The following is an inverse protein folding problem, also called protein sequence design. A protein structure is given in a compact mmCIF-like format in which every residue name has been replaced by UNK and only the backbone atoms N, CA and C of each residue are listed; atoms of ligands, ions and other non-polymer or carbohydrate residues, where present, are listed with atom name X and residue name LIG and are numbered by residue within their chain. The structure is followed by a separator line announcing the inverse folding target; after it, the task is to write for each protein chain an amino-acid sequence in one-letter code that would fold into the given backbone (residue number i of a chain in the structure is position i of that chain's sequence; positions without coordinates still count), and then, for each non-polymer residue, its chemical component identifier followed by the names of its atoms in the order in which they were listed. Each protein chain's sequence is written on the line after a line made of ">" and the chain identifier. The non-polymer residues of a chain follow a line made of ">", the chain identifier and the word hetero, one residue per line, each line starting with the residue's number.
data_IF_522315716368
#
_entry.id   IF_522315716368
#
_cell.length_a   1.000
_cell.length_b   1.000
_cell.length_c   1.000
_cell.angle_alpha   90.00
_cell.angle_beta   90.00
_cell.angle_gamma   90.00
#
_symmetry.space_group_name_H-M   'P 1'
#
loop_
_entity.id
_entity.type
_entity.pdbx_description
1 polymer ?
#
# COMPACT_ATOMS: atom_id res chain seq x y z
N UNK A 1 -63.00 16.64 82.18
CA UNK A 1 -62.57 17.59 81.72
C UNK A 1 -61.34 18.78 82.51
N UNK A 2 -60.41 18.17 81.91
CA UNK A 2 -59.16 19.45 82.14
C UNK A 2 -57.76 18.56 82.30
N UNK A 3 -56.86 18.88 81.46
CA UNK A 3 -56.63 20.78 80.47
C UNK A 3 -55.19 20.39 80.40
N UNK A 4 -55.25 19.99 78.96
CA UNK A 4 -53.98 19.75 78.12
C UNK A 4 -53.05 21.28 77.38
N UNK A 5 -52.45 21.22 78.58
CA UNK A 5 -52.05 22.70 78.63
C UNK A 5 -50.88 22.89 77.60
N UNK A 6 -50.79 23.05 76.34
CA UNK A 6 -50.03 23.44 74.93
C UNK A 6 -49.28 24.27 75.54
N UNK A 7 -48.06 24.18 75.73
CA UNK A 7 -46.72 25.21 76.07
C UNK A 7 -46.78 26.13 74.75
N UNK A 8 -47.14 27.14 74.78
CA UNK A 8 -46.67 28.39 73.58
C UNK A 8 -45.16 28.54 73.77
N UNK A 9 -44.03 28.32 72.72
CA UNK A 9 -43.08 29.19 72.84
C UNK A 9 -43.21 30.31 73.24
N UNK A 10 -42.63 31.33 73.69
CA UNK A 10 -42.46 32.46 74.59
C UNK A 10 -42.07 33.42 73.30
N UNK A 11 -42.43 34.28 73.02
CA UNK A 11 -42.12 35.53 71.47
C UNK A 11 -40.61 35.34 71.25
N UNK A 12 -39.94 35.15 72.54
CA UNK A 12 -38.03 35.59 72.39
C UNK A 12 -38.02 34.12 72.34
N UNK A 13 -38.66 33.18 72.34
CA UNK A 13 -37.52 31.48 72.18
C UNK A 13 -37.99 31.00 70.19
N UNK A 14 -39.68 31.46 69.75
CA UNK A 14 -39.77 31.97 67.97
C UNK A 14 -38.71 32.37 67.89
N UNK A 15 -38.33 33.88 68.17
CA UNK A 15 -37.17 34.47 67.78
C UNK A 15 -35.50 33.89 67.96
N UNK A 16 -35.18 33.25 68.98
CA UNK A 16 -34.34 32.21 69.36
C UNK A 16 -34.27 31.23 67.89
N UNK A 17 -35.36 30.41 67.87
CA UNK A 17 -35.30 29.26 66.90
C UNK A 17 -34.95 29.80 65.12
N UNK A 18 -36.18 31.01 64.84
CA UNK A 18 -36.08 31.87 64.03
C UNK A 18 -34.05 31.67 63.21
N UNK A 19 -33.52 32.03 64.18
CA UNK A 19 -32.27 32.73 64.16
C UNK A 19 -31.13 31.68 64.06
N UNK A 20 -31.57 30.29 64.79
CA UNK A 20 -30.97 29.18 64.76
C UNK A 20 -31.57 28.29 63.61
N UNK A 21 -32.27 28.40 63.31
CA UNK A 21 -32.96 27.81 61.40
C UNK A 21 -31.76 28.98 60.54
N UNK A 22 -32.09 29.82 60.46
CA UNK A 22 -31.39 30.77 59.90
C UNK A 22 -29.73 30.60 59.94
N UNK A 23 -29.23 30.16 61.01
CA UNK A 23 -27.83 29.54 60.64
C UNK A 23 -27.80 28.66 60.15
N UNK A 24 -28.40 27.32 60.44
CA UNK A 24 -28.28 25.78 59.96
C UNK A 24 -28.43 25.77 58.87
N UNK A 25 -29.30 26.63 58.02
CA UNK A 25 -29.13 26.67 56.55
C UNK A 25 -28.83 27.64 55.84
N UNK A 26 -27.62 28.11 56.21
CA UNK A 26 -26.42 29.44 55.95
C UNK A 26 -25.18 28.30 55.96
N UNK A 27 -25.35 27.28 56.82
CA UNK A 27 -23.86 26.23 57.00
C UNK A 27 -24.14 24.95 56.02
N UNK A 28 -25.84 24.65 55.68
CA UNK A 28 -25.62 24.00 55.01
C UNK A 28 -25.71 24.36 53.49
N UNK A 29 -26.08 25.71 53.10
CA UNK A 29 -25.87 25.96 51.78
C UNK A 29 -24.43 26.41 51.38
N UNK A 30 -23.38 26.86 52.21
CA UNK A 30 -22.17 26.97 52.81
C UNK A 30 -21.18 25.79 52.23
N UNK A 31 -21.61 24.58 52.62
CA UNK A 31 -21.60 23.35 52.76
C UNK A 31 -21.88 22.43 51.18
N UNK A 32 -23.18 22.85 50.97
CA UNK A 32 -23.30 22.14 49.55
C UNK A 32 -22.70 23.27 48.21
N UNK A 33 -22.66 24.87 48.48
CA UNK A 33 -21.74 25.24 47.78
C UNK A 33 -20.08 25.08 47.52
N UNK A 34 -19.54 25.11 48.74
CA UNK A 34 -18.18 23.81 48.63
C UNK A 34 -18.38 22.84 47.75
N UNK A 35 -19.38 21.84 48.51
CA UNK A 35 -19.31 20.75 47.51
C UNK A 35 -19.41 21.01 45.49
N UNK A 36 -20.36 21.42 45.77
CA UNK A 36 -20.81 21.46 44.07
C UNK A 36 -19.73 22.55 43.51
N UNK A 37 -18.82 23.07 44.15
CA UNK A 37 -17.60 23.88 43.47
C UNK A 37 -16.32 22.64 43.53
N UNK A 38 -16.05 22.37 44.37
CA UNK A 38 -15.18 20.65 44.43
C UNK A 38 -15.81 19.93 43.30
N UNK A 39 -16.83 19.72 43.04
CA UNK A 39 -17.87 18.19 42.09
C UNK A 39 -17.41 19.04 40.57
N UNK A 40 -17.49 20.49 40.13
CA UNK A 40 -17.65 21.10 39.06
C UNK A 40 -15.97 21.26 38.70
N UNK A 41 -15.24 21.31 39.79
CA UNK A 41 -13.58 21.04 39.50
C UNK A 41 -13.33 19.89 39.13
N UNK A 42 -13.65 19.26 40.05
CA UNK A 42 -13.15 17.60 39.52
C UNK A 42 -13.57 16.85 38.67
N UNK A 43 -14.82 17.89 38.18
CA UNK A 43 -15.25 17.16 37.13
C UNK A 43 -15.05 17.33 35.46
N UNK A 44 -14.29 18.36 35.86
CA UNK A 44 -13.85 19.70 34.50
C UNK A 44 -12.89 19.03 34.51
N UNK A 45 -11.52 18.98 35.38
CA UNK A 45 -10.30 18.68 35.63
C UNK A 45 -10.41 16.82 34.69
N UNK A 46 -10.67 16.20 35.35
CA UNK A 46 -11.11 14.56 34.79
C UNK A 46 -11.70 15.00 33.30
N UNK A 47 -12.78 15.46 33.17
CA UNK A 47 -13.04 16.25 31.02
C UNK A 47 -11.24 15.92 30.70
N UNK A 48 -10.69 17.46 31.28
CA UNK A 48 -9.92 17.39 30.54
C UNK A 48 -8.75 16.46 30.44
N UNK A 49 -8.43 15.27 31.70
CA UNK A 49 -7.49 14.72 32.01
C UNK A 49 -8.37 13.42 30.81
N UNK A 50 -9.38 13.01 30.70
CA UNK A 50 -9.73 12.21 29.24
C UNK A 50 -9.91 12.30 28.09
N UNK A 51 -9.64 13.76 28.11
CA UNK A 51 -9.31 14.50 26.12
C UNK A 51 -8.34 14.32 26.10
N UNK A 52 -7.27 14.59 26.98
CA UNK A 52 -5.62 14.48 26.72
C UNK A 52 -5.08 13.61 26.60
N UNK A 53 -6.26 11.87 27.24
CA UNK A 53 -6.24 10.66 27.30
C UNK A 53 -6.33 10.30 25.82
N UNK A 54 -7.08 10.57 25.41
CA UNK A 54 -7.48 10.01 23.73
C UNK A 54 -6.66 10.91 23.10
N UNK A 55 -6.36 12.19 22.95
CA UNK A 55 -5.39 12.80 22.27
C UNK A 55 -4.11 12.08 22.35
N UNK A 56 -3.29 11.61 23.48
CA UNK A 56 -2.47 11.38 23.83
C UNK A 56 -2.64 9.99 23.25
N UNK A 57 -3.35 9.19 23.34
CA UNK A 57 -3.79 7.79 22.44
C UNK A 57 -3.59 8.02 21.48
N UNK A 58 -4.46 8.70 20.70
CA UNK A 58 -4.07 9.02 19.01
C UNK A 58 -3.10 8.93 18.05
N UNK A 59 -2.00 9.96 19.14
CA UNK A 59 -0.86 10.76 18.59
C UNK A 59 -0.01 8.80 18.89
N UNK A 60 -0.19 8.44 20.15
CA UNK A 60 0.74 7.14 20.23
C UNK A 60 0.46 6.16 19.28
N UNK A 61 -0.90 6.04 19.17
CA UNK A 61 -1.44 5.16 17.68
C UNK A 61 -0.87 5.46 16.11
N UNK A 62 -0.57 7.11 16.15
CA UNK A 62 -0.55 7.75 15.01
C UNK A 62 1.16 7.41 14.76
N UNK A 63 1.91 7.37 15.72
CA UNK A 63 3.99 7.03 16.11
C UNK A 63 3.80 5.47 16.31
N UNK A 64 2.97 4.57 16.58
CA UNK A 64 3.22 3.33 16.17
C UNK A 64 4.23 2.73 14.80
N UNK A 65 5.11 2.81 14.66
CA UNK A 65 6.00 1.85 12.99
C UNK A 65 4.66 1.67 12.58
N UNK A 66 4.52 1.31 11.66
CA UNK A 66 3.45 0.02 10.92
C UNK A 66 4.12 -1.39 11.44
N UNK A 67 3.44 -2.11 11.88
CA UNK A 67 3.79 -3.71 12.14
C UNK A 67 4.41 -4.09 11.12
N UNK A 68 5.28 -5.20 10.72
CA UNK A 68 6.04 -5.63 10.02
C UNK A 68 4.41 -5.75 8.91
N UNK A 69 4.87 -5.57 7.63
CA UNK A 69 4.24 -4.89 6.38
C UNK A 69 3.91 -7.00 6.40
N UNK A 70 2.98 -7.05 5.17
CA UNK A 70 2.50 -8.58 5.00
C UNK A 70 3.84 -9.17 4.64
N UNK A 71 4.10 -10.54 4.57
CA UNK A 71 5.22 -11.12 3.70
C UNK A 71 4.74 -11.06 2.25
N UNK A 72 5.74 -11.86 1.37
CA UNK A 72 6.16 -11.35 -0.15
C UNK A 72 5.85 -9.77 -0.87
N UNK A 73 5.53 -9.10 0.04
CA UNK A 73 5.19 -7.07 0.03
C UNK A 73 6.24 -6.60 0.15
N UNK A 74 7.80 -6.82 0.57
CA UNK A 74 9.01 -5.92 0.93
C UNK A 74 9.05 -4.29 -0.03
N UNK A 75 8.48 -4.59 -1.41
CA UNK A 75 8.87 -3.40 -1.99
C UNK A 75 7.72 -2.61 -1.97
N UNK A 76 6.59 -2.92 -1.22
CA UNK A 76 4.75 -2.51 -1.32
C UNK A 76 3.91 -3.08 -2.40
N UNK A 77 4.90 -3.70 -2.86
CA UNK A 77 4.13 -4.73 -3.93
C UNK A 77 3.76 -6.09 -4.24
N UNK A 78 3.06 -6.70 -4.24
CA UNK A 78 2.62 -8.29 -4.60
C UNK A 78 3.64 -8.19 -5.71
N UNK A 79 4.01 -9.02 -6.29
CA UNK A 79 5.28 -9.10 -7.45
C UNK A 79 5.10 -11.34 -8.23
N UNK A 80 4.55 -11.09 -8.77
CA UNK A 80 3.93 -12.20 -9.52
C UNK A 80 5.04 -12.33 -10.80
N UNK A 81 5.18 -13.54 -10.81
CA UNK A 81 6.51 -14.18 -11.85
C UNK A 81 5.82 -15.19 -12.52
N UNK A 82 6.69 -15.97 -12.95
CA UNK A 82 6.03 -17.11 -13.80
C UNK A 82 5.16 -18.21 -13.55
N UNK A 83 4.40 -18.77 -14.01
CA UNK A 83 2.95 -19.73 -13.44
C UNK A 83 2.18 -18.66 -12.05
N UNK A 84 2.27 -17.39 -12.03
CA UNK A 84 1.80 -16.71 -11.74
C UNK A 84 2.27 -16.84 -10.04
N UNK A 85 3.39 -17.26 -9.79
CA UNK A 85 4.23 -17.13 -8.66
C UNK A 85 4.33 -16.05 -7.98
N UNK A 86 3.84 -15.54 -6.83
CA UNK A 86 4.55 -14.89 -5.92
C UNK A 86 5.85 -15.14 -5.79
N UNK A 87 6.22 -13.76 -6.48
CA UNK A 87 8.24 -13.95 -5.34
C UNK A 87 8.38 -13.37 -3.98
N UNK A 88 8.64 -14.59 -3.53
CA UNK A 88 8.95 -14.34 -2.24
C UNK A 88 9.55 -13.35 -1.77
N UNK A 89 9.22 -12.64 -0.10
CA UNK A 89 9.97 -11.83 0.20
C UNK A 89 9.59 -11.89 2.04
N UNK A 90 10.83 -10.90 2.61
CA UNK A 90 10.25 -11.17 4.04
C UNK A 90 9.48 -10.14 4.27
N UNK A 91 8.70 -10.11 5.41
CA UNK A 91 8.01 -9.05 5.92
C UNK A 91 8.81 -7.05 5.73
N UNK A 92 8.54 -7.03 5.49
CA UNK A 92 9.06 -4.95 5.71
C UNK A 92 8.92 -4.69 7.11
N UNK A 93 10.18 -4.58 7.84
CA UNK A 93 10.04 -4.31 9.23
C UNK A 93 9.47 -3.27 9.51
N UNK A 94 9.23 -3.01 10.72
CA UNK A 94 8.46 -1.56 11.49
C UNK A 94 9.85 -0.68 11.65
N UNK A 95 9.85 0.85 10.71
CA UNK A 95 10.72 1.70 10.51
C UNK A 95 11.75 1.63 9.42
N UNK A 96 11.74 0.51 8.41
CA UNK A 96 12.88 0.06 7.38
C UNK A 96 12.07 1.15 6.62
N UNK A 97 13.07 1.81 5.38
CA UNK A 97 12.83 2.40 4.09
C UNK A 97 12.15 1.17 2.97
N UNK A 98 10.97 1.79 2.03
CA UNK A 98 11.23 0.65 1.50
C UNK A 98 12.58 0.50 -0.06
N UNK A 99 12.46 -0.14 -0.29
CA UNK A 99 13.39 -0.38 -1.56
C UNK A 99 12.46 -1.01 -3.65
N UNK A 100 12.91 -0.21 -4.03
CA UNK A 100 12.04 -0.80 -5.23
C UNK A 100 12.81 -2.25 -5.39
N UNK A 101 12.26 -3.51 -6.31
CA UNK A 101 12.93 -4.79 -6.49
C UNK A 101 13.69 -4.38 -7.77
N UNK A 102 14.84 -5.13 -7.63
CA UNK A 102 16.13 -5.21 -8.55
C UNK A 102 15.63 -5.70 -9.81
N UNK A 103 15.75 -4.95 -10.41
CA UNK A 103 15.18 -4.81 -12.08
C UNK A 103 16.62 -5.39 -13.34
N UNK A 104 16.77 -5.92 -13.88
CA UNK A 104 17.61 -5.79 -15.07
C UNK A 104 16.80 -5.42 -16.36
N UNK A 105 16.49 -4.15 -16.66
CA UNK A 105 15.33 -3.84 -17.55
C UNK A 105 16.48 -3.49 -19.04
N UNK A 106 17.33 -4.52 -19.57
CA UNK A 106 17.64 -5.04 -21.19
C UNK A 106 17.33 -6.07 -21.15
N UNK A 107 16.69 -7.02 -19.83
CA UNK A 107 16.46 -8.58 -20.09
C UNK A 107 15.18 -8.94 -20.46
N UNK A 108 14.84 -9.77 -20.26
CA UNK A 108 13.32 -10.56 -20.07
C UNK A 108 13.37 -10.97 -18.86
N UNK A 109 12.54 -11.36 -17.97
CA UNK A 109 10.97 -10.38 -18.00
C UNK A 109 10.81 -9.06 -18.63
N UNK A 110 10.00 -8.52 -19.02
CA UNK A 110 9.76 -6.84 -18.41
C UNK A 110 9.02 -6.83 -17.05
N UNK A 111 9.83 -5.78 -16.27
CA UNK A 111 9.12 -5.25 -15.05
C UNK A 111 7.90 -4.78 -15.82
N UNK A 112 6.76 -5.11 -14.80
CA UNK A 112 5.46 -4.52 -15.01
C UNK A 112 4.91 -4.25 -13.70
N UNK A 113 4.64 -2.87 -13.04
CA UNK A 113 4.19 -2.65 -11.63
C UNK A 113 2.76 -1.45 -12.30
N UNK A 114 1.81 -2.11 -11.91
CA UNK A 114 0.01 -1.32 -11.66
C UNK A 114 0.24 -0.93 -10.19
N UNK A 115 0.44 0.30 -10.11
CA UNK A 115 -0.50 1.12 -8.66
C UNK A 115 -2.14 0.86 -8.86
N UNK A 116 -2.66 0.52 -8.08
CA UNK A 116 -3.99 0.54 -8.12
C UNK A 116 -4.99 0.91 -6.39
N UNK A 117 -6.15 1.45 -6.82
CA UNK A 117 -6.93 1.50 -5.92
C UNK A 117 -8.33 1.11 -5.94
N UNK A 118 -8.31 -0.42 -5.17
CA UNK A 118 -9.62 -0.89 -5.47
C UNK A 118 -11.18 -0.19 -5.30
N UNK A 119 -11.09 0.49 -5.10
CA UNK A 119 -12.39 1.76 -5.54
C UNK A 119 -11.98 2.25 -6.78
N UNK A 120 -11.27 2.41 -7.23
CA UNK A 120 -11.09 3.47 -8.50
C UNK A 120 -11.61 2.67 -9.92
N UNK A 121 -12.99 3.64 -10.34
CA UNK A 121 -13.30 2.96 -11.40
C UNK A 121 -12.54 2.72 -12.46
N UNK A 122 -10.79 3.63 -13.11
CA UNK A 122 -10.25 3.72 -13.81
C UNK A 122 -9.28 2.28 -13.57
N UNK A 123 -8.69 2.06 -12.78
CA UNK A 123 -8.37 0.78 -12.18
C UNK A 123 -9.21 -0.53 -12.71
N UNK A 124 -10.80 -0.50 -12.46
CA UNK A 124 -11.54 -1.35 -12.72
C UNK A 124 -11.35 -1.70 -14.35
N UNK A 125 -11.44 -0.41 -14.81
CA UNK A 125 -11.60 -0.35 -16.57
C UNK A 125 -10.28 -1.17 -16.98
N UNK A 126 -9.48 -0.67 -16.58
CA UNK A 126 -7.71 -1.07 -16.35
C UNK A 126 -7.79 -2.75 -16.29
N UNK A 127 -7.89 -3.37 -15.80
CA UNK A 127 -8.23 -4.66 -14.93
C UNK A 127 -8.73 -5.43 -16.16
N UNK A 128 -10.45 -4.95 -16.22
CA UNK A 128 -11.27 -5.61 -17.45
C UNK A 128 -10.88 -5.83 -18.95
N UNK A 129 -9.78 -4.88 -19.65
CA UNK A 129 -9.34 -4.57 -20.65
C UNK A 129 -8.21 -5.13 -20.79
N UNK A 130 -7.21 -5.47 -19.36
CA UNK A 130 -5.62 -6.03 -20.01
C UNK A 130 -5.46 -7.57 -18.90
N UNK A 131 -6.28 -7.20 -17.77
CA UNK A 131 -6.26 -8.54 -16.91
C UNK A 131 -6.02 -9.92 -17.05
N UNK A 132 -6.45 -10.52 -18.15
CA UNK A 132 -6.33 -11.88 -18.82
C UNK A 132 -5.37 -11.96 -19.60
N UNK A 133 -4.61 -10.58 -20.21
CA UNK A 133 -3.55 -10.28 -21.20
C UNK A 133 -2.52 -10.67 -19.89
N UNK A 134 -2.32 -10.26 -18.79
CA UNK A 134 -1.18 -9.50 -17.86
C UNK A 134 -0.79 -11.18 -17.34
N UNK A 135 -2.79 -11.92 -17.15
CA UNK A 135 -2.30 -13.09 -16.49
C UNK A 135 -1.76 -14.63 -17.30
N UNK A 136 -1.90 -14.18 -18.64
CA UNK A 136 -1.08 -15.22 -19.56
C UNK A 136 0.72 -15.16 -19.55
N UNK A 137 1.03 -13.01 -19.36
CA UNK A 137 2.01 -12.62 -19.85
C UNK A 137 2.92 -13.26 -18.70
N UNK A 138 1.92 -12.84 -17.40
CA UNK A 138 3.57 -13.79 -15.98
C UNK A 138 3.23 -14.97 -16.30
N UNK A 139 2.17 -15.43 -16.89
CA UNK A 139 1.85 -16.96 -16.73
C UNK A 139 3.36 -17.88 -17.78
N UNK A 140 3.67 -17.27 -18.88
CA UNK A 140 4.72 -17.40 -19.63
C UNK A 140 5.48 -17.19 -19.18
N UNK A 141 6.24 -16.15 -18.54
CA UNK A 141 7.04 -15.44 -17.90
C UNK A 141 7.79 -14.33 -18.94
N UNK A 142 6.70 -13.93 -19.63
CA UNK A 142 7.31 -12.64 -20.60
C UNK A 142 7.29 -11.51 -19.68
N UNK A 143 6.52 -11.49 -18.88
CA UNK A 143 6.37 -10.35 -17.42
C UNK A 143 7.14 -10.84 -15.81
N UNK A 144 7.17 -9.85 -15.32
CA UNK A 144 6.82 -9.86 -13.85
C UNK A 144 5.94 -9.08 -13.37
N UNK A 145 4.69 -9.23 -12.84
CA UNK A 145 3.52 -8.37 -12.62
C UNK A 145 3.94 -7.67 -10.89
N UNK A 146 3.97 -6.61 -10.81
CA UNK A 146 4.00 -6.25 -9.18
C UNK A 146 2.48 -5.15 -9.02
N UNK A 147 1.85 -6.14 -8.42
CA UNK A 147 0.47 -5.44 -7.93
C UNK A 147 0.80 -4.49 -6.35
N UNK A 148 0.86 -3.22 -6.62
CA UNK A 148 1.14 -1.98 -5.67
C UNK A 148 -0.35 -1.82 -4.79
N UNK A 149 -0.92 -2.21 -4.14
CA UNK A 149 -2.60 -1.34 -3.90
C UNK A 149 -2.14 -0.21 -2.78
N UNK A 150 -3.35 0.20 -2.69
CA UNK A 150 -2.90 1.92 -2.13
C UNK A 150 -4.42 2.21 -1.59
N UNK A 151 -4.81 3.61 -0.74
CA UNK A 151 -5.61 3.91 -0.54
C UNK A 151 -6.23 5.01 -0.88
N UNK A 152 -5.83 5.36 -2.13
CA UNK A 152 -5.89 6.88 -2.63
C UNK A 152 -7.50 7.29 -2.45
N UNK A 153 -8.58 6.67 -2.30
CA UNK A 153 -10.01 6.72 -2.74
C UNK A 153 -10.53 6.78 -1.34
N UNK A 154 -9.86 6.57 -0.01
CA UNK A 154 -10.55 6.05 1.18
C UNK A 154 -11.67 7.30 1.48
N UNK A 155 -11.09 8.53 1.34
CA UNK A 155 -12.52 9.98 1.56
C UNK A 155 -13.14 9.26 0.76
N UNK A 156 -13.03 8.99 -0.74
CA UNK A 156 -14.28 8.95 -1.16
C UNK A 156 -15.37 7.39 -0.73
N UNK A 157 -15.37 7.07 0.22
CA UNK A 157 -15.84 5.84 0.35
C UNK A 157 -16.77 5.82 1.80
N UNK A 158 -17.37 7.44 1.77
CA UNK A 158 -18.55 7.82 2.96
C UNK A 158 -18.03 7.34 4.02
N UNK A 159 -16.44 7.57 4.43
CA UNK A 159 -16.10 7.13 6.11
C UNK A 159 -15.44 5.79 6.30
N UNK A 160 -15.96 5.21 5.57
CA UNK A 160 -15.60 3.69 5.48
C UNK A 160 -14.13 2.93 5.45
N UNK A 161 -13.50 3.95 4.62
CA UNK A 161 -12.22 3.36 4.11
C UNK A 161 -12.04 2.46 3.50
N UNK A 162 -12.99 1.91 2.17
CA UNK A 162 -13.13 0.83 1.48
C UNK A 162 -11.92 0.70 0.89
N UNK A 163 -11.32 1.58 0.41
CA UNK A 163 -9.90 1.55 -0.51
C UNK A 163 -8.79 0.73 0.67
N UNK A 164 -8.84 1.38 1.83
CA UNK A 164 -8.01 0.74 2.56
C UNK A 164 -8.22 -0.72 3.05
N UNK A 165 -9.82 -0.96 3.31
CA UNK A 165 -10.11 -2.34 3.58
C UNK A 165 -9.87 -3.63 2.87
N UNK A 166 -10.35 -3.38 1.13
CA UNK A 166 -10.26 -4.13 0.12
C UNK A 166 -8.55 -4.28 0.19
N UNK A 167 -7.72 -2.96 0.04
CA UNK A 167 -6.05 -3.38 0.22
C UNK A 167 -5.95 -4.13 1.18
N UNK A 168 -6.12 -4.49 2.24
CA UNK A 168 -5.76 -5.00 3.62
C UNK A 168 -6.05 -6.59 3.12
N UNK A 169 -7.51 -6.56 2.74
CA UNK A 169 -7.54 -7.96 2.12
C UNK A 169 -6.91 -8.63 1.36
N UNK A 170 -6.58 -7.92 0.09
CA UNK A 170 -5.73 -8.84 -0.79
C UNK A 170 -4.28 -8.64 0.13
N UNK A 171 -3.76 -7.83 0.90
CA UNK A 171 -2.36 -8.26 1.57
C UNK A 171 -2.52 -9.28 2.62
N UNK A 172 -3.54 -9.29 3.21
CA UNK A 172 -3.95 -10.52 3.78
C UNK A 172 -3.70 -11.84 2.96
N UNK A 173 -4.30 -12.26 2.06
CA UNK A 173 -4.78 -12.92 1.05
C UNK A 173 -3.22 -13.15 0.79
N UNK A 174 -1.99 -12.16 0.15
CA UNK A 174 -0.38 -12.40 -0.44
C UNK A 174 0.20 -13.06 0.58
N UNK A 175 0.05 -12.44 1.82
CA UNK A 175 0.49 -13.08 3.35
C UNK A 175 0.38 -14.96 3.76
N UNK A 176 -0.78 -14.91 3.71
CA UNK A 176 -1.43 -16.54 4.15
C UNK A 176 -1.54 -17.03 3.16
N UNK A 177 -2.13 -17.28 2.12
CA UNK A 177 -2.35 -17.43 0.84
C UNK A 177 -2.27 -17.25 -0.72
N UNK A 178 -0.99 -17.07 -0.78
CA UNK A 178 -0.33 -16.38 -1.91
C UNK A 178 -0.89 -16.79 -3.39
N UNK A 179 -1.10 -18.29 -3.66
CA UNK A 179 -1.96 -18.81 -4.99
C UNK A 179 -3.46 -18.45 -5.48
N UNK A 180 -3.70 -17.74 -4.27
CA UNK A 180 -5.07 -17.26 -5.01
C UNK A 180 -4.60 -15.66 -4.78
N UNK A 181 -3.80 -14.91 -4.79
CA UNK A 181 -4.03 -13.25 -4.82
C UNK A 181 -4.13 -13.26 -5.90
N UNK A 182 -3.84 -13.12 -7.39
CA UNK A 182 -4.06 -12.96 -8.42
C UNK A 182 -5.58 -12.98 -8.65
N UNK A 183 -6.32 -13.91 -8.53
CA UNK A 183 -7.81 -14.07 -8.92
C UNK A 183 -8.66 -13.19 -7.77
N UNK A 184 -7.89 -13.20 -6.49
CA UNK A 184 -8.52 -12.11 -6.01
C UNK A 184 -8.43 -10.61 -6.34
N UNK A 185 -7.14 -10.14 -7.11
CA UNK A 185 -7.23 -9.08 -7.32
C UNK A 185 -8.30 -8.55 -8.66
N UNK A 186 -8.09 -10.03 -9.12
CA UNK A 186 -9.11 -9.39 -10.71
C UNK A 186 -10.65 -9.97 -10.25
N UNK A 187 -10.96 -10.70 -9.08
CA UNK A 187 -12.41 -10.52 -8.87
C UNK A 187 -12.66 -9.04 -8.34
N UNK A 188 -11.92 -8.32 -7.47
CA UNK A 188 -12.23 -7.22 -6.34
C UNK A 188 -12.32 -5.84 -7.69
N UNK A 189 -11.79 -6.14 -8.72
CA UNK A 189 -11.76 -4.73 -9.79
C UNK A 189 -12.40 -5.29 -10.76
N UNK A 190 -13.29 -6.15 -10.94
CA UNK A 190 -14.29 -6.74 -11.81
C UNK A 190 -15.61 -5.66 -12.00
N UNK A 191 -16.13 -5.63 -13.23
CA UNK A 191 -17.46 -4.84 -13.12
C UNK A 191 -18.09 -5.61 -12.06
N UNK A 192 -18.83 -6.34 -11.23
CA UNK A 192 -19.42 -7.17 -10.89
C UNK A 192 -19.17 -7.05 -9.51
N UNK A 193 -17.92 -6.63 -8.67
CA UNK A 193 -18.10 -6.63 -7.18
C UNK A 193 -17.72 -5.22 -6.78
N UNK A 194 -16.40 -4.64 -8.18
CA UNK A 194 -15.91 -3.22 -7.23
C UNK A 194 -17.34 -2.61 -7.47
N UNK A 195 -17.11 -1.43 -5.92
CA UNK A 195 -18.60 -0.47 -5.80
C UNK A 195 -17.93 0.39 -6.41
N UNK A 196 -18.96 0.75 -6.94
CA UNK A 196 -18.80 2.59 -7.46
C UNK A 196 -18.38 3.57 -6.37
N UNK A 197 -17.23 4.71 -6.50
CA UNK A 197 -16.77 5.63 -6.19
C UNK A 197 -18.13 6.27 -5.24
N UNK A 198 -18.23 7.16 -3.82
CA UNK A 198 -18.67 7.55 -3.37
C UNK A 198 -19.75 6.66 -2.60
N UNK A 199 -19.53 5.37 -2.66
CA UNK A 199 -20.10 4.87 -1.89
C UNK A 199 -19.69 4.04 -0.62
N UNK A 200 -20.54 3.41 0.54
CA UNK A 200 -19.46 2.67 1.86
C UNK A 200 -18.50 1.88 0.83
N UNK A 201 -18.71 1.22 0.12
CA UNK A 201 -18.73 -0.14 -0.56
C UNK A 201 -18.76 -1.14 0.28
N UNK A 202 -18.19 -2.24 0.11
CA UNK A 202 -18.60 -3.49 0.74
C UNK A 202 -17.79 -3.58 1.92
N UNK A 203 -18.87 -4.70 2.79
CA UNK A 203 -18.29 -4.90 4.07
C UNK A 203 -17.29 -5.65 4.17
N UNK A 204 -16.93 -6.12 5.46
CA UNK A 204 -16.02 -6.83 5.64
C UNK A 204 -15.92 -8.43 5.66
N UNK A 205 -17.39 -9.03 5.38
CA UNK A 205 -18.02 -9.97 5.60
C UNK A 205 -17.78 -10.85 4.29
N UNK A 206 -18.55 -9.27 3.28
CA UNK A 206 -18.84 -9.13 1.81
C UNK A 206 -17.42 -9.23 1.02
N UNK A 207 -16.33 -8.77 1.68
CA UNK A 207 -14.69 -9.15 1.02
C UNK A 207 -14.25 -10.18 1.30
N UNK A 208 -14.62 -11.12 2.69
CA UNK A 208 -14.39 -11.90 2.85
C UNK A 208 -15.41 -13.38 1.63
N UNK A 209 -16.26 -12.95 1.48
CA UNK A 209 -16.85 -13.83 0.19
C UNK A 209 -16.57 -13.60 -1.27
N UNK A 210 -16.10 -12.56 -1.30
CA UNK A 210 -14.95 -12.70 -2.66
C UNK A 210 -13.80 -13.38 -2.54
N UNK A 211 -13.23 -13.35 -1.24
CA UNK A 211 -11.84 -13.68 -1.30
C UNK A 211 -12.69 -15.58 -1.55
N UNK A 212 -13.10 -16.01 -0.94
CA UNK A 212 -13.60 -17.52 -0.81
C UNK A 212 -13.93 -17.53 -2.46
N UNK A 213 -14.63 -16.88 -2.79
CA UNK A 213 -15.44 -17.15 -4.39
C UNK A 213 -13.93 -17.00 -5.07
N UNK A 214 -12.61 -16.36 -5.31
CA UNK A 214 -11.49 -16.60 -5.79
C UNK A 214 -10.86 -17.63 -5.45
N UNK A 215 -10.99 -18.66 -4.41
CA UNK A 215 -10.33 -19.27 -3.89
C UNK A 215 -9.98 -19.58 -2.92
N UNK A 216 -9.93 -18.42 -1.86
CA UNK A 216 -8.94 -18.42 -0.72
C UNK A 216 -10.18 -19.34 0.25
N UNK A 217 -9.10 -20.09 1.17
CA UNK A 217 -9.78 -20.88 2.61
C UNK A 217 -10.06 -19.64 3.63
N UNK A 218 -11.48 -19.45 3.95
CA UNK A 218 -11.74 -18.28 5.12
C UNK A 218 -11.10 -19.02 6.82
N UNK A 219 -9.94 -19.02 6.72
CA UNK A 219 -9.37 -19.33 8.34
C UNK A 219 -9.35 -18.70 9.22
N UNK A 220 -9.06 -19.09 10.41
CA UNK A 220 -9.54 -17.97 11.36
C UNK A 220 -8.55 -16.98 11.63
N UNK A 221 -7.14 -17.08 10.68
CA UNK A 221 -6.00 -16.08 10.50
C UNK A 221 -6.45 -14.88 9.79
N UNK A 222 -7.02 -15.56 8.52
CA UNK A 222 -7.57 -14.09 7.87
C UNK A 222 -8.44 -14.08 7.52
N UNK A 223 -9.46 -14.32 8.61
CA UNK A 223 -10.93 -13.77 9.14
C UNK A 223 -10.08 -12.63 10.25
N UNK A 224 -9.01 -12.66 11.09
CA UNK A 224 -9.15 -11.67 11.95
C UNK A 224 -7.82 -10.99 11.36
N UNK A 225 -7.39 -11.28 10.40
CA UNK A 225 -6.23 -10.21 9.71
C UNK A 225 -7.29 -9.29 8.75
N UNK A 226 -8.24 -9.49 8.16
CA UNK A 226 -9.34 -8.82 7.70
C UNK A 226 -10.12 -7.38 8.57
N UNK A 227 -10.41 -8.30 9.86
CA UNK A 227 -11.21 -7.78 10.73
C UNK A 227 -10.39 -6.47 12.18
N UNK A 228 -8.95 -7.17 11.62
CA UNK A 228 -7.91 -6.06 12.65
C UNK A 228 -7.44 -4.88 11.40
N UNK A 229 -7.87 -4.97 10.28
CA UNK A 229 -7.38 -4.22 9.03
C UNK A 229 -5.71 -4.25 9.25
N UNK A 230 -5.52 -5.61 9.79
CA UNK A 230 -3.62 -5.86 10.33
C UNK A 230 -2.20 -4.98 9.12
N UNK A 231 -2.69 -4.68 7.92
CA UNK A 231 -1.94 -4.27 7.08
C UNK A 231 -2.50 -2.54 6.54
N UNK A 232 -2.96 -2.06 7.70
CA UNK A 232 -3.85 -0.94 6.94
C UNK A 232 -2.63 0.61 7.17
N UNK A 233 -1.83 0.24 8.26
CA UNK A 233 -0.49 1.14 8.50
C UNK A 233 0.12 0.66 6.99
N UNK A 234 0.17 -0.56 6.82
CA UNK A 234 1.31 -0.60 5.31
C UNK A 234 0.83 -0.04 4.27
N UNK A 235 -0.71 -0.12 3.75
CA UNK A 235 -1.26 0.27 2.86
C UNK A 235 -1.26 1.73 3.20
N UNK A 236 -1.59 2.39 4.15
CA UNK A 236 -1.00 4.23 4.52
C UNK A 236 0.51 4.99 3.76
N UNK A 237 1.17 3.59 4.49
CA UNK A 237 2.80 4.07 3.85
C UNK A 237 3.04 3.71 2.54
N UNK A 238 2.54 2.59 2.03
CA UNK A 238 2.34 2.76 0.55
C UNK A 238 2.05 3.67 -0.18
N UNK A 239 0.46 4.37 0.25
CA UNK A 239 0.25 5.83 -0.41
C UNK A 239 1.19 6.75 -0.12
N UNK A 240 2.05 6.99 1.01
CA UNK A 240 2.70 8.00 1.56
C UNK A 240 4.10 8.07 1.17
N UNK A 241 4.21 7.02 0.66
CA UNK A 241 5.68 6.52 -0.43
C UNK A 241 5.65 7.07 -1.73
N UNK A 242 4.74 7.00 -2.38
CA UNK A 242 4.80 7.14 -3.93
C UNK A 242 4.04 8.64 -3.83
N UNK A 243 3.07 8.92 -2.96
CA UNK A 243 2.07 10.06 -3.32
C UNK A 243 3.64 11.36 -2.91
N UNK A 244 4.19 11.42 -1.94
CA UNK A 244 5.13 12.05 -1.00
C UNK A 244 6.56 12.35 -1.47
N UNK A 245 7.03 10.99 -1.20
CA UNK A 245 8.45 11.20 -1.67
C UNK A 245 8.72 10.72 -3.19
N UNK A 246 7.82 9.72 -3.97
CA UNK A 246 7.82 9.77 -4.83
C UNK A 246 8.16 8.34 -5.27
N UNK A 247 7.49 7.91 -6.97
CA UNK A 247 7.46 6.32 -6.99
C UNK A 247 9.19 5.41 -7.66
N UNK A 248 9.47 4.73 -6.99
CA UNK A 248 10.10 4.30 -6.83
C UNK A 248 10.50 3.18 -8.03
N UNK A 249 12.13 2.68 -8.28
CA UNK A 249 12.02 2.04 -9.35
C UNK A 249 11.80 2.05 -10.96
N UNK A 250 11.99 3.73 -10.78
CA UNK A 250 11.89 4.48 -12.29
C UNK A 250 13.47 4.55 -13.16
N UNK A 251 13.01 4.51 -14.36
CA UNK A 251 14.08 4.71 -15.26
C UNK A 251 15.13 5.82 -15.21
N UNK A 252 16.33 6.35 -15.28
CA UNK A 252 17.16 6.76 -15.15
C UNK A 252 16.26 8.10 -16.24
N UNK A 253 15.98 9.38 -16.11
CA UNK A 253 15.17 10.34 -16.38
C UNK A 253 13.79 10.18 -17.14
N UNK A 254 13.34 9.19 -16.28
CA UNK A 254 11.92 8.96 -16.80
C UNK A 254 10.95 9.75 -15.85
N UNK A 255 10.24 10.60 -16.19
CA UNK A 255 9.16 11.75 -15.74
C UNK A 255 7.95 11.19 -16.02
N UNK A 256 6.89 11.01 -14.42
CA UNK A 256 6.10 10.55 -14.68
C UNK A 256 4.49 11.64 -15.33
N UNK A 257 4.00 11.49 -15.89
CA UNK A 257 2.13 12.75 -16.19
C UNK A 257 2.02 13.24 -14.63
N UNK A 258 1.53 14.61 -14.83
CA UNK A 258 1.09 15.63 -13.69
C UNK A 258 -0.26 15.43 -13.76
N UNK A 259 -0.90 16.16 -12.86
CA UNK A 259 -2.51 16.09 -12.82
C UNK A 259 -3.18 16.28 -13.79
N UNK A 260 -2.70 17.07 -15.16
CA UNK A 260 -3.25 17.20 -15.76
C UNK A 260 -3.85 15.90 -16.69
N UNK A 261 -2.67 15.17 -16.83
CA UNK A 261 -3.01 13.45 -17.54
C UNK A 261 -1.47 13.92 -18.89
N UNK A 262 -1.79 15.08 -19.38
CA UNK A 262 -0.69 15.38 -20.26
C UNK A 262 0.55 15.99 -20.30
N UNK A 263 0.82 16.77 -19.00
CA UNK A 263 2.52 16.96 -18.80
C UNK A 263 2.72 16.52 -17.71
N UNK A 264 4.14 16.93 -18.21
CA UNK A 264 4.69 15.82 -17.33
C UNK A 264 5.24 16.35 -16.35
N UNK A 265 5.69 16.08 -15.09
CA UNK A 265 6.15 16.07 -13.68
C UNK A 265 7.40 16.79 -14.16
N UNK A 266 8.22 17.80 -13.18
CA UNK A 266 9.76 18.34 -13.49
C UNK A 266 10.70 17.12 -13.30
N UNK A 267 11.53 17.06 -13.78
CA UNK A 267 12.78 16.31 -13.97
C UNK A 267 13.54 16.08 -12.79
N UNK A 268 13.75 17.60 -12.21
CA UNK A 268 14.23 17.61 -10.74
C UNK A 268 13.57 17.57 -9.52
N UNK A 269 12.31 17.18 -9.39
CA UNK A 269 11.39 16.88 -8.74
C UNK A 269 11.16 15.38 -8.27
N UNK A 270 10.84 15.01 -7.13
CA UNK A 270 10.41 13.70 -6.71
C UNK A 270 9.49 13.25 -7.92
N UNK A 271 9.24 12.07 -8.80
CA UNK A 271 8.02 11.75 -9.46
C UNK A 271 6.81 11.32 -8.59
N UNK A 272 6.15 11.64 -8.70
CA UNK A 272 4.90 11.29 -7.48
C UNK A 272 3.71 10.76 -8.60
N UNK A 273 2.71 9.97 -7.67
CA UNK A 273 1.56 9.32 -8.01
C UNK A 273 0.50 10.30 -7.77
N UNK A 274 0.07 10.36 -9.06
CA UNK A 274 -1.06 11.85 -8.58
C UNK A 274 -2.55 11.20 -9.26
N UNK A 275 -2.69 10.13 -10.00
CA UNK A 275 -3.70 9.09 -10.31
C UNK A 275 -3.45 7.73 -10.19
N UNK A 276 -4.52 6.86 -10.03
CA UNK A 276 -4.64 5.44 -9.90
C UNK A 276 -5.53 4.91 -11.71
N UNK A 277 -5.11 4.11 -12.40
CA UNK A 277 -4.14 3.29 -12.44
C UNK A 277 -2.62 3.66 -12.51
N UNK A 278 -1.86 3.70 -11.84
CA UNK A 278 -0.45 4.10 -12.82
C UNK A 278 -0.32 2.49 -13.59
N UNK A 279 0.42 2.46 -14.18
CA UNK A 279 0.90 1.02 -14.61
C UNK A 279 2.73 2.04 -15.18
N UNK A 280 3.89 0.74 -14.46
CA UNK A 280 5.12 1.58 -15.07
C UNK A 280 5.43 -0.01 -15.53
N UNK A 281 6.59 0.32 -16.83
CA UNK A 281 6.80 -0.84 -17.72
C UNK A 281 8.39 -0.41 -17.94
N UNK A 282 9.44 -1.64 -16.77
CA UNK A 282 10.66 -1.20 -17.31
C UNK A 282 10.82 0.14 -16.50
N UNK A 283 10.18 0.51 -15.71
CA UNK A 283 10.56 2.11 -15.13
C UNK A 283 9.71 3.08 -16.20
N UNK A 284 9.28 3.05 -17.13
CA UNK A 284 8.68 3.73 -17.72
C UNK A 284 7.23 4.05 -17.70
N UNK A 285 6.33 4.75 -17.35
CA UNK A 285 5.01 5.19 -16.92
C UNK A 285 4.51 4.67 -18.38
N UNK A 286 3.38 3.73 -18.16
CA UNK A 286 2.42 3.79 -19.96
C UNK A 286 1.77 4.12 -19.69
N UNK A 287 1.11 5.01 -20.93
CA UNK A 287 0.10 5.52 -20.79
C UNK A 287 -1.23 5.70 -22.47
N UNK A 288 -2.04 5.22 -22.01
CA UNK A 288 -2.52 4.68 -23.51
C UNK A 288 -2.82 5.50 -24.57
N UNK A 289 -3.21 6.94 -24.34
CA UNK A 289 -3.39 8.25 -25.16
C UNK A 289 -1.85 8.37 -26.05
N UNK A 290 -0.87 7.71 -25.00
CA UNK A 290 0.52 8.12 -26.05
C UNK A 290 0.94 6.99 -26.66
N UNK A 291 0.93 5.58 -25.95
CA UNK A 291 1.87 4.80 -26.49
C UNK A 291 0.85 3.05 -27.04
N UNK A 292 -0.73 4.11 -26.88
CA UNK A 292 -1.78 2.86 -27.56
C UNK A 292 -2.02 2.03 -26.92
N UNK A 293 -2.59 0.47 -27.17
CA UNK A 293 -2.73 -0.61 -25.69
C UNK A 293 -1.68 -1.20 -25.35
N UNK A 294 -1.55 -1.48 -24.24
CA UNK A 294 -0.84 -2.10 -23.15
C UNK A 294 -0.14 -3.19 -23.93
N UNK A 295 -0.77 -4.34 -24.44
CA UNK A 295 0.07 -5.20 -24.93
C UNK A 295 0.42 -4.89 -26.56
N UNK A 296 0.30 -3.52 -27.17
CA UNK A 296 1.20 -3.37 -28.45
C UNK A 296 2.79 -2.91 -27.56
N UNK A 297 2.27 -2.24 -26.09
CA UNK A 297 3.41 -1.25 -25.95
C UNK A 297 4.38 -2.79 -25.37
N UNK A 298 3.54 -3.59 -24.74
CA UNK A 298 4.57 -4.52 -24.26
C UNK A 298 5.66 -5.64 -25.57
N UNK A 299 4.64 -5.87 -26.49
CA UNK A 299 5.61 -6.19 -27.57
C UNK A 299 6.23 -5.75 -28.35
N UNK A 300 5.79 -4.18 -28.68
CA UNK A 300 7.19 -3.25 -28.74
C UNK A 300 8.64 -3.19 -27.84
N UNK A 301 7.81 -3.04 -26.45
CA UNK A 301 9.36 -2.95 -25.78
C UNK A 301 9.90 -4.22 -25.69
N UNK A 302 9.62 -5.57 -25.85
CA UNK A 302 9.73 -6.93 -25.98
C UNK A 302 10.78 -6.85 -27.32
N UNK A 303 10.36 -6.70 -28.21
CA UNK A 303 11.00 -6.65 -29.68
C UNK A 303 11.85 -6.06 -29.57
N UNK A 304 12.36 -4.49 -28.59
CA UNK A 304 13.50 -3.85 -28.92
C UNK A 304 14.89 -4.25 -28.50
N UNK A 305 14.66 -5.11 -27.08
CA UNK A 305 15.43 -5.75 -26.30
C UNK A 305 15.84 -7.45 -26.87
N UNK A 306 15.25 -7.67 -27.24
CA UNK A 306 15.01 -8.97 -28.39
C UNK A 306 16.13 -8.47 -29.55
N UNK A 307 15.93 -7.31 -30.48
CA UNK A 307 16.47 -6.67 -31.43
C UNK A 307 18.44 -5.92 -30.52
N UNK A 308 18.19 -5.79 -29.88
CA UNK A 308 19.76 -4.45 -28.94
C UNK A 308 20.45 -6.59 -28.60
N UNK A 309 19.96 -7.44 -27.29
CA UNK A 309 20.55 -8.69 -27.55
C UNK A 309 20.76 -9.47 -28.73
N UNK A 310 20.22 -9.36 -29.85
CA UNK A 310 20.94 -9.71 -30.73
C UNK A 310 21.62 -9.45 -31.62
N UNK A 311 22.06 -8.52 -31.78
CA UNK A 311 22.82 -7.48 -32.29
C UNK A 311 23.90 -7.38 -31.54
N UNK A 312 24.11 -7.87 -30.45
CA UNK A 312 25.17 -7.67 -29.64
C UNK A 312 25.88 -8.87 -29.49
N UNK A 313 25.09 -10.15 -30.00
CA UNK A 313 25.65 -11.72 -30.30
C UNK A 313 26.43 -11.50 -31.38
N UNK A 314 25.79 -10.87 -33.07
CA UNK A 314 26.66 -10.86 -33.59
C UNK A 314 27.41 -10.40 -34.05
N UNK A 315 28.00 -8.96 -32.97
CA UNK A 315 29.35 -8.03 -32.80
C UNK A 315 30.37 -8.70 -32.11
N UNK A 316 29.70 -9.61 -31.67
CA UNK A 316 31.24 -10.87 -30.95
C UNK A 316 31.64 -11.65 -31.90
N UNK A 317 31.08 -12.47 -33.08
CA UNK A 317 31.34 -13.06 -33.74
C UNK A 317 32.74 -12.69 -34.42
N UNK A 318 31.77 -11.27 -35.40
CA UNK A 318 33.03 -10.81 -36.23
C UNK A 318 34.31 -10.68 -35.26
N UNK A 319 34.90 -10.63 -34.37
CA UNK A 319 35.58 -10.33 -33.65
C UNK A 319 36.46 -11.79 -33.36
N UNK A 320 35.77 -12.59 -33.34
CA UNK A 320 36.44 -13.84 -33.16
C UNK A 320 37.17 -14.38 -34.63
N UNK A 321 36.92 -14.04 -35.72
CA UNK A 321 37.00 -14.77 -36.74
C UNK A 321 38.35 -14.70 -37.44
N UNK A 322 39.02 -13.06 -36.99
CA UNK A 322 40.41 -12.77 -37.36
C UNK A 322 41.22 -12.95 -36.54
N UNK A 323 41.34 -13.65 -35.65
CA UNK A 323 41.86 -14.48 -34.81
C UNK A 323 42.92 -15.53 -34.93
N UNK A 324 42.11 -16.31 -36.40
CA UNK A 324 42.73 -16.72 -36.76
C UNK A 324 43.14 -18.08 -37.89
N UNK A 325 43.92 -16.81 -38.69
CA UNK A 325 44.68 -16.98 -39.65
C UNK A 325 46.23 -16.02 -39.61
N UNK A 326 46.83 -16.73 -39.14
CA UNK A 326 48.62 -16.54 -39.45
C UNK A 326 49.07 -17.62 -38.35
N UNK A 327 49.15 -18.72 -39.20
CA UNK A 327 50.49 -19.80 -39.13
C UNK A 327 49.82 -21.11 -40.32
N UNK A 328 50.55 -20.71 -41.41
CA UNK A 328 50.73 -21.43 -42.44
C UNK A 328 51.32 -20.89 -43.82
N UNK A 329 52.55 -20.55 -43.97
CA UNK A 329 53.26 -21.35 -45.25
C UNK A 329 54.32 -20.41 -45.64
N UNK A 330 55.01 -21.14 -46.18
CA UNK A 330 56.82 -20.86 -46.65
C UNK A 330 58.15 -20.07 -45.84
N UNK A 331 58.18 -21.44 -45.67
CA UNK A 331 59.84 -21.13 -45.65
C UNK A 331 60.67 -22.72 -46.36
N UNK A 332 61.07 -22.44 -48.13
CA UNK A 332 62.14 -23.79 -48.61
C UNK A 332 62.96 -22.64 -49.90
N UNK A 333 63.62 -23.13 -49.87
CA UNK A 333 65.06 -22.56 -50.41
C UNK A 333 66.05 -21.69 -49.69
N UNK A 334 67.46 -21.64 -49.73
CA UNK A 334 68.11 -22.54 -50.32
C UNK A 334 69.57 -22.51 -49.68
N UNK A 335 70.19 -24.04 -49.38
CA UNK A 335 72.25 -24.01 -49.74
C UNK A 335 72.56 -25.09 -49.41
N UNK A 336 72.91 -26.23 -50.23
CA UNK A 336 73.65 -27.06 -50.53
C UNK A 336 74.70 -26.76 -48.78
N UNK A 337 75.66 -27.64 -48.64
CA UNK A 337 76.57 -28.62 -48.92
C UNK A 337 77.70 -28.91 -47.92
N UNK A 338 78.14 -30.17 -48.35
CA UNK A 338 79.51 -30.54 -47.68
C UNK A 338 79.12 -31.65 -46.45
N UNK A 339 79.97 -32.85 -46.49
CA UNK A 339 80.71 -33.28 -45.82
C UNK A 339 80.26 -34.35 -44.29
N UNK A 340 80.10 -35.47 -44.71
CA UNK A 340 80.93 -37.19 -43.75
C UNK A 340 80.85 -36.98 -42.39
N UNK A 341 80.60 -38.19 -42.45
CA UNK A 341 81.28 -39.72 -41.23
C UNK A 341 80.62 -40.16 -40.59
N UNK A 342 80.33 -41.38 -40.53
CA UNK A 342 80.28 -42.22 -39.20
C UNK A 342 78.82 -42.53 -38.60
#
# INVERSE_FOLDING_TARGET
>A
MANETNGRLTKNERRAQGREQARLARELEKKREKRNRLLLQGGVALGVVAVLAVVCLVLAQSMKPAGPGPANMASGAAIFGKDLKIVESDPLQPGTERTAPKVNRDELPLDVTVFVDYMCPGCGAFEQANGTMLENYVGSGDITLGIYPMNFLDNASQGTKYSTRAANLFACVVDEQPDVAFALNMKLLSAEVQPKEGTTGLTDDELLKQAESAGAKLTTELRQCVKDVRFANFITSNYTSVSEAGVLGLAKGAQLLDVDGVSLQKEDGPQRLVSTPLVIVNGQQWNQTRDGSLESYLLKVKGELEQKNGSSSDSKKDNSSDAKKDDSSDTKKDSEDTKKSD
#
